data_IF_701662964907
#
_entry.id   IF_701662964907
#
_cell.length_a   1.000
_cell.length_b   1.000
_cell.length_c   1.000
_cell.angle_alpha   90.00
_cell.angle_beta   90.00
_cell.angle_gamma   90.00
#
_symmetry.space_group_name_H-M   'P 1'
#
loop_
_entity.id
_entity.type
_entity.pdbx_description
1 polymer ?
#
# COMPACT_ATOMS: atom_id res chain seq x y z
N UNK A 1 -55.52 -28.24 43.05
CA UNK A 1 -54.43 -29.56 42.36
C UNK A 1 -53.47 -28.73 40.86
N UNK A 2 -52.23 -29.02 41.58
CA UNK A 2 -51.47 -30.28 41.30
C UNK A 2 -51.55 -30.81 39.60
N UNK A 3 -50.37 -30.94 39.03
CA UNK A 3 -48.96 -30.83 39.27
C UNK A 3 -48.21 -31.16 37.86
N UNK A 4 -46.88 -31.06 37.65
CA UNK A 4 -46.13 -31.65 36.63
C UNK A 4 -45.25 -30.77 35.63
N UNK A 5 -44.10 -29.90 35.24
CA UNK A 5 -42.78 -30.85 34.99
C UNK A 5 -43.11 -31.16 33.57
N UNK A 6 -41.90 -30.82 33.32
CA UNK A 6 -40.28 -31.57 33.23
C UNK A 6 -39.95 -30.08 32.56
N UNK A 7 -38.33 -29.98 33.26
CA UNK A 7 -37.11 -28.71 32.69
C UNK A 7 -36.05 -29.96 32.33
N UNK A 8 -35.50 -28.96 31.16
CA UNK A 8 -34.14 -29.21 30.76
C UNK A 8 -33.30 -28.21 30.20
N UNK A 9 -32.87 -27.36 30.93
CA UNK A 9 -31.16 -27.22 31.00
C UNK A 9 -30.33 -26.52 29.99
N UNK A 10 -30.00 -25.09 29.64
CA UNK A 10 -29.04 -24.51 29.42
C UNK A 10 -27.87 -24.25 30.38
N UNK A 11 -26.72 -24.41 29.49
CA UNK A 11 -25.55 -24.13 30.49
C UNK A 11 -24.95 -23.30 29.91
N UNK A 12 -24.72 -22.32 30.65
CA UNK A 12 -23.55 -21.12 30.62
C UNK A 12 -22.56 -21.52 31.63
N UNK A 13 -21.26 -21.31 31.05
CA UNK A 13 -20.18 -21.59 31.80
C UNK A 13 -19.35 -20.07 31.64
N UNK A 14 -19.56 -19.54 32.77
CA UNK A 14 -18.58 -18.15 33.06
C UNK A 14 -17.29 -18.51 34.12
N UNK A 15 -16.14 -17.75 33.18
CA UNK A 15 -15.14 -18.10 34.43
C UNK A 15 -14.76 -17.17 35.58
N UNK A 16 -13.95 -18.13 36.60
CA UNK A 16 -13.16 -17.57 37.40
C UNK A 16 -11.91 -17.70 37.75
N UNK A 17 -10.95 -17.18 37.98
CA UNK A 17 -9.42 -16.96 38.32
C UNK A 17 -10.22 -16.51 39.98
N UNK A 18 -8.85 -16.83 41.33
CA UNK A 18 -7.45 -16.40 41.48
C UNK A 18 -7.04 -16.71 42.44
N UNK A 19 -6.12 -16.24 42.68
CA UNK A 19 -4.27 -16.86 43.12
C UNK A 19 -4.09 -17.12 44.76
N UNK A 20 -3.20 -17.12 44.42
CA UNK A 20 -1.69 -17.15 45.97
C UNK A 20 -2.19 -18.44 46.87
N UNK A 21 -0.32 -19.15 46.54
CA UNK A 21 0.89 -18.88 47.78
C UNK A 21 0.76 -19.65 48.79
N UNK A 22 1.72 -20.16 49.11
CA UNK A 22 2.67 -20.86 50.46
C UNK A 22 1.80 -21.99 51.07
N UNK A 23 2.80 -23.23 51.40
CA UNK A 23 3.50 -23.76 52.84
C UNK A 23 4.16 -24.77 51.77
N UNK A 24 5.80 -24.19 53.43
CA UNK A 24 6.58 -25.34 53.40
C UNK A 24 6.61 -26.02 54.79
N UNK A 25 7.18 -27.45 54.99
CA UNK A 25 7.73 -28.36 56.16
C UNK A 25 7.52 -29.72 55.42
N UNK A 26 8.58 -30.06 55.29
CA UNK A 26 9.94 -30.45 56.57
C UNK A 26 9.06 -32.01 56.95
N UNK A 27 10.92 -32.96 56.84
CA UNK A 27 10.90 -34.65 57.65
C UNK A 27 9.81 -35.40 57.38
N UNK A 28 10.73 -36.81 56.44
CA UNK A 28 11.30 -37.64 57.10
C UNK A 28 11.42 -38.72 56.51
N UNK A 29 12.89 -39.29 56.22
CA UNK A 29 13.08 -40.09 55.95
C UNK A 29 12.93 -41.59 55.75
N UNK A 30 12.96 -42.39 54.91
CA UNK A 30 13.01 -44.16 55.31
C UNK A 30 13.23 -44.49 53.93
N UNK A 31 14.74 -44.82 54.07
CA UNK A 31 14.34 -45.59 52.77
C UNK A 31 14.89 -46.96 52.98
N UNK A 32 14.81 -47.61 52.13
CA UNK A 32 14.72 -49.40 52.07
C UNK A 32 15.72 -49.48 51.53
N UNK A 33 16.61 -50.76 51.53
CA UNK A 33 17.99 -50.90 50.96
C UNK A 33 18.12 -51.12 49.67
N UNK A 34 19.16 -51.00 49.08
CA UNK A 34 19.44 -51.65 47.62
C UNK A 34 20.19 -52.71 47.60
N UNK A 35 19.49 -53.86 47.18
CA UNK A 35 20.11 -55.24 46.61
C UNK A 35 19.94 -55.25 45.32
N UNK A 36 21.06 -54.52 44.50
CA UNK A 36 21.66 -55.16 42.95
C UNK A 36 22.94 -54.53 43.00
N UNK A 37 23.95 -55.71 42.81
CA UNK A 37 25.26 -55.50 42.50
C UNK A 37 25.69 -54.21 40.61
N UNK A 38 26.04 -53.42 40.69
CA UNK A 38 25.89 -52.43 39.81
C UNK A 38 27.25 -53.23 38.54
N UNK A 39 26.59 -53.69 37.67
CA UNK A 39 27.72 -54.27 36.54
C UNK A 39 27.96 -53.19 35.86
N UNK A 40 29.21 -52.58 35.22
CA UNK A 40 29.49 -51.38 34.88
C UNK A 40 28.84 -51.40 33.57
N UNK A 41 27.81 -50.08 33.50
CA UNK A 41 27.05 -50.07 31.83
C UNK A 41 27.95 -49.70 30.42
N UNK A 42 27.96 -50.56 29.77
CA UNK A 42 28.95 -50.00 28.48
C UNK A 42 28.56 -48.74 27.70
N UNK A 43 29.69 -48.26 27.82
CA UNK A 43 29.45 -46.89 27.14
C UNK A 43 28.27 -47.19 25.62
N UNK A 44 27.53 -45.89 25.28
CA UNK A 44 26.63 -45.84 24.03
C UNK A 44 27.89 -45.85 22.88
N UNK A 45 27.62 -46.82 21.57
CA UNK A 45 28.80 -46.42 20.19
C UNK A 45 28.56 -44.94 20.19
N UNK A 46 29.80 -43.84 19.76
CA UNK A 46 29.24 -42.89 18.99
C UNK A 46 29.45 -43.05 17.46
N UNK A 47 28.22 -42.55 17.24
CA UNK A 47 27.82 -42.43 15.81
C UNK A 47 28.21 -41.31 15.58
N UNK A 48 29.39 -41.71 14.61
CA UNK A 48 29.96 -40.24 14.11
C UNK A 48 28.87 -40.35 12.60
N UNK A 49 27.91 -38.92 12.75
CA UNK A 49 27.52 -38.75 11.40
C UNK A 49 28.37 -38.48 10.36
N UNK A 50 28.60 -38.78 9.12
CA UNK A 50 29.13 -38.17 8.12
C UNK A 50 29.01 -36.66 8.29
N UNK A 51 29.82 -35.77 8.31
CA UNK A 51 29.56 -34.61 8.02
C UNK A 51 28.77 -34.46 6.15
N UNK A 52 27.91 -33.83 6.34
CA UNK A 52 27.25 -33.90 5.47
C UNK A 52 28.35 -32.57 4.32
N UNK A 53 28.93 -32.96 2.86
CA UNK A 53 29.55 -31.76 1.96
C UNK A 53 28.81 -30.90 1.80
N UNK A 54 29.44 -29.95 1.96
CA UNK A 54 29.25 -28.50 1.98
C UNK A 54 28.47 -28.64 0.71
N UNK A 55 27.49 -28.92 0.70
CA UNK A 55 26.71 -27.78 -0.57
C UNK A 55 27.24 -26.73 -0.81
N UNK A 56 28.25 -26.67 -1.27
CA UNK A 56 28.84 -25.27 -2.27
C UNK A 56 27.63 -24.42 -2.24
N UNK A 57 27.51 -23.15 -1.90
CA UNK A 57 25.85 -22.58 -2.29
C UNK A 57 25.74 -22.39 -3.40
N UNK A 58 24.33 -22.83 -3.92
CA UNK A 58 24.57 -22.91 -5.37
C UNK A 58 24.79 -21.27 -5.82
N UNK A 59 25.55 -21.07 -6.94
CA UNK A 59 25.42 -19.82 -7.50
C UNK A 59 24.20 -18.37 -7.22
N UNK A 60 24.35 -17.82 -6.41
CA UNK A 60 23.21 -16.95 -5.78
C UNK A 60 22.09 -16.85 -7.31
N UNK A 61 20.97 -16.63 -7.74
CA UNK A 61 20.13 -16.70 -8.83
C UNK A 61 20.83 -15.17 -8.98
N UNK A 62 21.33 -14.74 -10.31
CA UNK A 62 21.22 -13.49 -10.92
C UNK A 62 20.43 -12.67 -10.53
N UNK A 63 20.78 -11.57 -9.86
CA UNK A 63 19.86 -10.69 -9.54
C UNK A 63 19.22 -10.34 -10.57
N UNK A 64 17.75 -10.68 -11.15
CA UNK A 64 16.71 -10.63 -11.85
C UNK A 64 16.80 -9.16 -12.23
N UNK A 65 17.15 -7.93 -11.65
CA UNK A 65 16.83 -6.46 -11.55
C UNK A 65 18.48 -6.11 -11.55
N UNK A 66 19.43 -6.64 -11.93
CA UNK A 66 20.79 -6.16 -12.17
C UNK A 66 20.84 -5.37 -13.46
N UNK A 67 21.09 -4.65 -13.34
CA UNK A 67 21.52 -3.09 -14.32
C UNK A 67 22.94 -2.83 -14.58
N UNK A 68 23.07 -2.25 -15.76
CA UNK A 68 24.48 -2.39 -16.21
C UNK A 68 24.50 -0.68 -16.92
N UNK A 69 23.53 0.31 -17.14
CA UNK A 69 23.84 1.39 -17.51
C UNK A 69 22.61 1.90 -17.55
N UNK A 70 22.62 3.59 -17.10
CA UNK A 70 21.87 4.60 -16.49
C UNK A 70 22.08 5.72 -17.49
N UNK A 71 21.13 6.24 -18.04
CA UNK A 71 21.35 7.66 -19.22
C UNK A 71 19.93 8.56 -18.96
N UNK A 72 19.89 9.67 -19.74
CA UNK A 72 18.81 10.52 -19.85
C UNK A 72 18.41 10.69 -18.51
N UNK A 73 18.72 11.06 -17.54
CA UNK A 73 18.32 11.42 -16.58
C UNK A 73 17.71 12.93 -16.15
N UNK A 74 16.88 13.21 -15.82
CA UNK A 74 15.77 13.93 -15.68
C UNK A 74 15.35 13.92 -14.28
N UNK A 75 15.68 15.37 -13.66
CA UNK A 75 15.06 15.25 -11.93
C UNK A 75 13.82 15.80 -11.63
N UNK A 76 12.83 15.23 -11.32
CA UNK A 76 11.29 15.58 -11.24
C UNK A 76 11.33 15.77 -9.91
N UNK A 77 9.83 16.32 -8.77
CA UNK A 77 9.67 16.52 -7.66
C UNK A 77 9.47 15.39 -7.27
N UNK A 78 9.36 14.25 -7.72
CA UNK A 78 9.27 13.05 -7.24
C UNK A 78 10.25 12.08 -7.11
N UNK A 79 11.24 12.45 -7.59
CA UNK A 79 12.56 11.54 -8.14
C UNK A 79 12.92 11.68 -9.71
N UNK A 80 13.87 10.90 -9.78
CA UNK A 80 14.67 11.07 -11.16
C UNK A 80 14.28 9.94 -12.30
N UNK A 81 13.39 10.54 -13.49
CA UNK A 81 13.09 9.84 -14.50
C UNK A 81 14.60 9.38 -15.37
N UNK A 82 14.73 8.13 -15.46
CA UNK A 82 15.84 7.72 -16.49
C UNK A 82 15.97 6.27 -17.36
N UNK A 83 16.64 6.45 -17.86
CA UNK A 83 16.45 5.23 -19.09
C UNK A 83 17.84 4.30 -18.54
N UNK A 84 17.09 2.83 -18.19
CA UNK A 84 17.84 1.79 -17.23
C UNK A 84 18.04 0.87 -18.05
N UNK A 85 19.38 -0.03 -18.69
CA UNK A 85 19.73 -1.46 -19.14
C UNK A 85 19.86 -2.29 -17.89
N UNK A 86 18.81 -2.67 -17.85
CA UNK A 86 18.73 -4.45 -16.97
C UNK A 86 19.51 -5.38 -17.60
N UNK A 87 20.16 -6.41 -16.92
CA UNK A 87 20.68 -6.96 -17.92
C UNK A 87 19.78 -8.02 -18.22
N UNK A 88 18.58 -8.62 -17.37
CA UNK A 88 17.45 -9.05 -18.00
C UNK A 88 16.89 -8.73 -19.38
N UNK A 89 17.23 -7.43 -20.00
CA UNK A 89 16.70 -7.12 -20.82
C UNK A 89 17.43 -6.12 -22.05
N UNK A 90 17.14 -6.67 -23.69
CA UNK A 90 18.05 -5.90 -24.66
C UNK A 90 17.51 -4.36 -24.44
N UNK A 91 16.58 -3.89 -24.44
CA UNK A 91 16.29 -2.51 -24.51
C UNK A 91 16.43 -1.82 -23.24
N UNK A 92 16.58 -0.14 -23.41
CA UNK A 92 16.52 0.46 -22.28
C UNK A 92 15.49 0.78 -21.95
N UNK A 93 14.50 0.69 -20.92
CA UNK A 93 13.19 1.27 -19.59
C UNK A 93 13.35 2.00 -19.16
N UNK A 94 13.03 3.16 -19.81
CA UNK A 94 12.12 4.56 -18.87
C UNK A 94 11.42 3.65 -17.40
N UNK A 95 12.49 4.35 -16.22
CA UNK A 95 12.20 3.73 -15.15
C UNK A 95 12.32 5.78 -14.28
N UNK A 96 11.36 5.27 -13.47
CA UNK A 96 11.23 6.55 -11.85
C UNK A 96 11.98 6.04 -11.17
N UNK A 97 13.17 6.48 -10.88
CA UNK A 97 13.95 5.84 -9.26
C UNK A 97 13.50 7.06 -8.39
N UNK A 98 12.90 6.54 -7.34
CA UNK A 98 12.30 7.11 -6.35
C UNK A 98 13.04 6.74 -4.55
N UNK A 99 13.58 8.15 -3.95
CA UNK A 99 13.70 7.23 -2.38
C UNK A 99 13.49 6.25 -1.83
N UNK A 100 11.88 6.33 -1.97
CA UNK A 100 11.08 5.42 -1.48
C UNK A 100 10.28 3.92 -2.13
N UNK A 101 11.58 3.67 -2.88
CA UNK A 101 11.03 2.71 -3.52
C UNK A 101 11.37 1.53 -2.83
N UNK A 102 10.06 0.32 -3.30
CA UNK A 102 10.02 -0.83 -2.26
C UNK A 102 11.35 -1.72 -3.11
N UNK A 103 11.82 -1.56 -4.32
CA UNK A 103 12.77 -2.86 -4.45
C UNK A 103 13.94 -1.84 -4.82
N UNK A 104 14.98 -2.57 -3.91
CA UNK A 104 16.33 -2.46 -3.35
C UNK A 104 17.16 -1.87 -4.73
N UNK A 105 16.55 -1.98 -5.91
CA UNK A 105 17.73 -1.59 -7.16
C UNK A 105 16.98 -0.17 -7.51
N UNK A 106 15.74 -0.03 -7.12
CA UNK A 106 14.78 1.13 -7.48
C UNK A 106 15.58 2.48 -6.74
N UNK A 107 15.72 2.01 -5.06
CA UNK A 107 16.82 2.64 -4.42
C UNK A 107 18.23 2.90 -4.27
N UNK A 108 18.34 2.10 -5.14
CA UNK A 108 20.24 2.07 -5.23
C UNK A 108 20.30 3.48 -6.92
N UNK A 109 19.46 2.73 -8.40
CA UNK A 109 19.23 3.99 -9.27
C UNK A 109 18.90 5.52 -8.53
N UNK A 110 18.31 5.66 -7.63
CA UNK A 110 17.78 6.97 -7.25
C UNK A 110 18.71 7.40 -6.48
N UNK A 111 19.81 6.93 -5.57
CA UNK A 111 21.35 7.22 -4.91
C UNK A 111 22.07 7.22 -5.69
N UNK A 112 22.19 6.70 -7.17
CA UNK A 112 23.48 7.24 -7.96
C UNK A 112 22.71 8.34 -8.73
N UNK A 113 22.19 8.56 -8.94
CA UNK A 113 21.15 9.65 -9.71
C UNK A 113 21.71 10.99 -8.92
N UNK A 114 21.07 10.79 -7.58
CA UNK A 114 21.53 12.17 -6.70
C UNK A 114 22.91 12.10 -6.59
N UNK A 115 23.70 10.87 -6.06
CA UNK A 115 24.91 12.09 -5.63
C UNK A 115 25.80 12.33 -7.17
N UNK A 116 25.07 12.33 -7.99
CA UNK A 116 25.74 13.12 -9.08
C UNK A 116 26.61 12.34 -9.95
N UNK A 117 26.93 10.75 -9.76
CA UNK A 117 28.45 10.16 -10.23
C UNK A 117 27.94 10.15 -11.71
N UNK A 118 26.74 10.11 -12.60
CA UNK A 118 26.13 10.33 -13.69
C UNK A 118 26.07 11.38 -14.66
N UNK A 119 26.20 12.48 -14.05
CA UNK A 119 25.97 13.51 -14.43
C UNK A 119 25.01 14.89 -13.49
N UNK A 120 24.92 15.86 -14.44
CA UNK A 120 24.21 16.82 -14.02
C UNK A 120 23.03 17.25 -14.38
N UNK A 121 21.94 16.06 -13.79
CA UNK A 121 20.82 15.82 -14.06
C UNK A 121 19.79 17.47 -14.15
N UNK A 122 19.12 17.55 -15.14
CA UNK A 122 18.47 19.09 -15.41
C UNK A 122 17.40 18.83 -14.75
N UNK A 123 16.91 19.66 -14.48
CA UNK A 123 15.51 19.59 -13.09
C UNK A 123 14.48 19.75 -14.41
N UNK A 124 13.58 18.82 -14.38
CA UNK A 124 12.05 18.99 -15.62
C UNK A 124 11.54 20.24 -15.03
N UNK A 125 11.23 21.20 -15.06
CA UNK A 125 10.23 22.47 -14.76
C UNK A 125 9.45 22.48 -16.41
N UNK A 126 8.18 22.18 -16.45
CA UNK A 126 7.17 22.17 -17.06
C UNK A 126 7.04 23.87 -17.49
N UNK A 127 6.61 24.19 -18.71
CA UNK A 127 6.33 25.15 -19.33
C UNK A 127 5.10 25.66 -18.97
N UNK A 128 4.89 26.61 -18.82
CA UNK A 128 3.80 27.35 -18.88
C UNK A 128 2.71 27.36 -20.19
N UNK A 129 3.00 26.64 -21.27
CA UNK A 129 2.16 25.61 -22.73
C UNK A 129 1.65 24.71 -22.17
N UNK A 130 3.25 23.72 -21.63
CA UNK A 130 2.61 21.91 -21.05
C UNK A 130 1.54 22.15 -19.95
N UNK A 131 1.77 23.42 -19.12
CA UNK A 131 0.56 23.01 -18.08
C UNK A 131 -0.22 23.85 -18.19
N UNK A 132 -0.61 24.93 -19.61
CA UNK A 132 -1.46 25.38 -19.98
C UNK A 132 -2.98 24.28 -21.06
N UNK A 133 -1.86 23.30 -21.47
CA UNK A 133 -2.51 22.02 -22.21
C UNK A 133 -2.96 21.20 -21.63
N UNK A 134 -2.32 21.00 -20.34
CA UNK A 134 -3.19 19.84 -19.56
C UNK A 134 -4.24 20.43 -18.66
N UNK A 135 -4.02 21.38 -18.20
CA UNK A 135 -5.08 22.14 -17.46
C UNK A 135 -6.25 22.41 -18.17
N UNK A 136 -6.62 22.93 -19.54
CA UNK A 136 -7.43 22.85 -20.40
C UNK A 136 -7.80 21.43 -20.72
N UNK A 137 -7.12 20.27 -21.11
CA UNK A 137 -7.55 19.17 -21.17
C UNK A 137 -8.25 18.77 -19.88
N UNK A 138 -7.58 19.02 -18.77
CA UNK A 138 -8.83 18.81 -17.52
C UNK A 138 -9.90 19.57 -17.68
N UNK A 139 -10.15 20.80 -17.97
CA UNK A 139 -11.26 21.69 -17.69
C UNK A 139 -12.62 21.17 -19.01
N UNK A 140 -11.51 20.43 -20.10
CA UNK A 140 -12.40 20.11 -21.29
C UNK A 140 -13.54 18.62 -20.76
N UNK A 141 -12.51 17.71 -19.97
CA UNK A 141 -13.47 16.70 -19.62
C UNK A 141 -14.24 16.99 -18.27
N UNK A 142 -14.19 17.62 -17.65
CA UNK A 142 -14.90 18.12 -16.51
C UNK A 142 -16.79 19.14 -17.30
N UNK A 143 -16.15 19.53 -18.15
CA UNK A 143 -16.86 20.28 -18.89
C UNK A 143 -18.07 19.52 -19.46
N UNK A 144 -17.89 18.00 -20.39
CA UNK A 144 -18.61 17.36 -20.87
C UNK A 144 -18.98 16.75 -19.88
N UNK A 145 -18.42 16.14 -18.91
CA UNK A 145 -18.89 15.41 -17.91
C UNK A 145 -20.17 16.44 -17.39
N UNK A 146 -19.95 17.71 -16.81
CA UNK A 146 -20.81 18.40 -16.28
C UNK A 146 -21.73 18.90 -17.10
N UNK A 147 -21.72 18.89 -18.47
CA UNK A 147 -23.07 19.19 -19.35
C UNK A 147 -23.92 18.02 -19.67
N UNK A 148 -23.06 16.37 -19.54
CA UNK A 148 -23.74 15.35 -19.48
C UNK A 148 -24.87 15.37 -18.26
N UNK A 149 -24.58 15.87 -17.08
CA UNK A 149 -25.25 15.58 -16.04
C UNK A 149 -26.26 16.70 -16.10
N UNK A 150 -26.01 17.90 -16.64
CA UNK A 150 -26.98 19.09 -16.69
C UNK A 150 -27.53 18.78 -17.70
N UNK A 151 -27.75 18.22 -19.24
CA UNK A 151 -28.82 17.94 -19.74
C UNK A 151 -29.51 16.78 -19.01
N UNK A 152 -29.37 15.53 -18.54
CA UNK A 152 -29.92 14.58 -18.14
C UNK A 152 -30.45 15.07 -16.82
N UNK A 153 -30.37 16.01 -16.13
CA UNK A 153 -31.66 16.82 -15.21
C UNK A 153 -32.59 17.49 -16.01
N UNK A 154 -31.65 18.71 -17.03
CA UNK A 154 -32.53 19.52 -17.98
C UNK A 154 -34.12 18.65 -18.26
N UNK A 155 -33.98 17.52 -18.84
CA UNK A 155 -34.70 16.59 -20.03
C UNK A 155 -36.10 16.71 -18.84
N UNK A 156 -35.45 16.15 -17.94
CA UNK A 156 -36.69 15.58 -16.73
C UNK A 156 -37.26 17.22 -16.39
N UNK A 157 -36.72 18.20 -16.63
CA UNK A 157 -37.19 19.57 -16.07
C UNK A 157 -38.28 19.94 -17.37
N UNK A 158 -37.99 19.63 -18.34
CA UNK A 158 -38.29 19.92 -19.52
C UNK A 158 -39.66 18.90 -19.88
N UNK A 159 -39.86 18.03 -19.46
CA UNK A 159 -40.99 17.46 -19.30
C UNK A 159 -41.99 17.18 -18.21
N UNK A 160 -41.72 18.13 -17.42
CA UNK A 160 -41.99 18.41 -15.67
C UNK A 160 -42.47 17.21 -15.58
N UNK A 161 -41.28 16.17 -15.47
CA UNK A 161 -40.96 14.65 -14.44
C UNK A 161 -39.68 14.80 -13.40
N UNK A 162 -39.34 16.46 -13.12
CA UNK A 162 -38.67 16.36 -12.25
C UNK A 162 -38.75 16.29 -11.17
N UNK A 163 -37.93 16.20 -10.01
CA UNK A 163 -38.33 15.98 -8.37
C UNK A 163 -37.62 17.15 -7.58
N UNK A 164 -37.72 17.22 -6.62
CA UNK A 164 -37.41 18.53 -5.82
C UNK A 164 -35.25 18.21 -5.83
N UNK A 165 -35.25 16.94 -5.66
CA UNK A 165 -33.80 16.09 -5.69
C UNK A 165 -32.91 16.37 -7.26
N UNK A 166 -33.93 16.44 -8.25
CA UNK A 166 -33.54 16.81 -9.76
C UNK A 166 -33.16 18.57 -9.30
N UNK A 167 -33.82 19.02 -9.07
CA UNK A 167 -33.55 20.35 -8.99
C UNK A 167 -32.56 21.08 -8.47
N UNK A 168 -32.15 20.22 -7.17
CA UNK A 168 -31.21 20.51 -6.57
C UNK A 168 -30.15 20.13 -7.25
N UNK A 169 -29.59 18.77 -7.53
CA UNK A 169 -28.71 18.29 -8.49
C UNK A 169 -28.42 19.03 -9.67
N UNK A 170 -29.74 19.42 -10.76
CA UNK A 170 -29.32 20.36 -11.63
C UNK A 170 -28.50 21.66 -11.76
N UNK A 171 -29.20 22.21 -10.27
CA UNK A 171 -28.51 23.81 -9.32
C UNK A 171 -26.87 23.53 -9.44
N UNK A 172 -26.72 22.30 -8.38
CA UNK A 172 -25.50 22.10 -8.69
C UNK A 172 -24.34 22.19 -9.18
N UNK A 173 -24.57 21.08 -10.55
CA UNK A 173 -24.33 21.12 -11.51
C UNK A 173 -24.26 22.42 -12.56
N UNK A 174 -25.21 23.33 -12.64
CA UNK A 174 -25.07 24.13 -13.32
C UNK A 174 -23.87 25.32 -12.32
N UNK A 175 -24.04 25.23 -11.46
CA UNK A 175 -23.08 26.36 -10.37
C UNK A 175 -21.62 25.32 -10.96
N UNK A 176 -21.50 24.34 -10.79
CA UNK A 176 -19.94 23.57 -11.52
C UNK A 176 -19.27 23.73 -12.29
N UNK A 177 -20.23 23.39 -13.63
CA UNK A 177 -20.10 24.04 -14.68
C UNK A 177 -19.83 25.59 -15.30
N UNK A 178 -20.11 26.15 -14.04
CA UNK A 178 -20.02 27.94 -13.81
C UNK A 178 -19.02 28.31 -13.52
N UNK A 179 -18.09 27.45 -12.64
CA UNK A 179 -17.19 27.31 -11.92
C UNK A 179 -16.12 27.17 -12.98
N UNK A 180 -16.36 25.61 -13.15
CA UNK A 180 -14.92 25.37 -14.43
C UNK A 180 -14.63 26.50 -15.39
N UNK A 181 -16.07 27.15 -16.02
CA UNK A 181 -15.62 28.05 -16.92
C UNK A 181 -14.69 29.40 -16.52
N UNK A 182 -14.99 29.88 -15.48
CA UNK A 182 -14.62 30.47 -14.61
C UNK A 182 -12.72 30.32 -13.83
N UNK A 183 -12.18 28.92 -14.43
CA UNK A 183 -10.83 28.52 -14.11
C UNK A 183 -10.14 29.91 -14.82
N UNK A 184 -9.59 30.08 -16.06
CA UNK A 184 -9.07 30.98 -16.76
C UNK A 184 -9.20 32.49 -16.20
N UNK A 185 -10.21 32.69 -15.72
CA UNK A 185 -9.98 34.23 -14.54
C UNK A 185 -9.56 34.32 -13.23
N UNK A 186 -8.99 33.17 -12.75
CA UNK A 186 -7.94 33.21 -11.59
C UNK A 186 -6.51 33.60 -11.76
N UNK A 187 -6.33 34.16 -10.85
CA UNK A 187 -4.79 35.58 -10.87
C UNK A 187 -3.92 34.43 -11.01
N UNK A 188 -3.38 33.40 -10.76
CA UNK A 188 -2.39 32.28 -11.58
C UNK A 188 -2.65 30.92 -11.89
N UNK A 189 -3.82 31.15 -13.26
CA UNK A 189 -3.84 30.60 -14.31
C UNK A 189 -2.45 30.17 -15.41
N UNK A 190 -2.12 29.16 -15.70
CA UNK A 190 -2.27 27.93 -15.32
C UNK A 190 -1.69 27.18 -14.24
N UNK A 191 -1.16 27.85 -13.87
CA UNK A 191 0.07 27.62 -12.38
C UNK A 191 -0.26 27.01 -11.16
N UNK A 192 -1.63 27.85 -10.76
CA UNK A 192 -2.31 27.48 -9.57
C UNK A 192 -3.69 27.35 -9.66
N UNK A 193 -4.62 26.49 -9.47
CA UNK A 193 -5.48 26.37 -9.88
C UNK A 193 -6.62 25.99 -9.19
N UNK A 194 -7.68 26.68 -8.34
CA UNK A 194 -9.03 26.23 -7.58
C UNK A 194 -9.83 25.38 -8.05
N UNK A 195 -9.84 24.26 -8.16
CA UNK A 195 -10.66 23.77 -8.99
C UNK A 195 -12.38 23.41 -7.99
N UNK A 196 -13.56 23.76 -8.93
CA UNK A 196 -14.29 23.71 -7.70
C UNK A 196 -14.61 21.75 -7.53
N UNK A 197 -15.58 21.80 -6.91
CA UNK A 197 -15.61 20.30 -6.37
C UNK A 197 -16.60 19.86 -6.77
N UNK A 198 -16.69 18.82 -7.53
CA UNK A 198 -17.76 17.91 -8.29
C UNK A 198 -18.79 17.82 -7.65
N UNK A 199 -20.18 17.50 -7.89
CA UNK A 199 -21.39 17.43 -6.97
C UNK A 199 -21.08 15.80 -6.20
N UNK A 200 -20.84 15.12 -7.11
CA UNK A 200 -20.63 13.52 -6.90
C UNK A 200 -19.49 13.25 -6.00
N UNK A 201 -18.88 13.68 -5.87
CA UNK A 201 -17.55 13.97 -5.07
C UNK A 201 -17.84 13.84 -3.34
N UNK A 202 -18.92 14.56 -3.33
CA UNK A 202 -19.35 14.47 -1.45
C UNK A 202 -20.06 13.39 -1.01
N UNK A 203 -20.75 12.68 -2.51
CA UNK A 203 -21.35 11.65 -2.09
C UNK A 203 -21.06 10.20 -1.64
N UNK A 204 -19.88 10.22 -1.26
CA UNK A 204 -19.05 8.98 -0.86
C UNK A 204 -18.72 8.96 0.78
#
# INVERSE_FOLDING_TARGET
MATGGVMAKMKKQVVKTPASETVKDVMSETELPIIIDPAPIPAPPTIVLPESPALENPPEPANPFAYSDIKDIVRLPMGFQCLVKFECQDSYLTFLATADDVEPHGRAIYTACESGQLGDAPHYFPTDAELLEAVQERASRELRRANSEVTKYQDRVDIDDASDVDFAMLRVWKTYRVGLNRLPEQANYPNRITWPVAPDATAL
#
